data_IF_999306439148
#
_entry.id   IF_999306439148
#
_cell.length_a   1.000
_cell.length_b   1.000
_cell.length_c   1.000
_cell.angle_alpha   90.00
_cell.angle_beta   90.00
_cell.angle_gamma   90.00
#
_symmetry.space_group_name_H-M   'P 1'
#
loop_
_entity.id
_entity.type
_entity.pdbx_description
1 polymer ?
#
# COMPACT_ATOMS: atom_id res chain seq x y z
N UNK A 1 -2.23 -13.94 1.29
CA UNK A 1 -2.69 -13.80 0.30
C UNK A 1 -1.52 -12.40 -0.58
N UNK A 2 -0.94 -12.57 -1.61
CA UNK A 2 0.16 -12.13 -1.93
C UNK A 2 0.14 -10.47 -1.57
N UNK A 3 -1.27 -9.49 -1.85
CA UNK A 3 -1.27 -8.30 -1.80
C UNK A 3 -1.84 -8.35 -0.17
N UNK A 4 -1.99 -8.73 0.49
CA UNK A 4 -2.05 -8.62 1.76
C UNK A 4 -0.68 -8.96 2.64
N UNK A 5 -0.15 -9.16 2.44
CA UNK A 5 1.06 -9.25 2.94
C UNK A 5 2.34 -8.51 2.68
N UNK A 6 1.86 -7.74 1.12
CA UNK A 6 2.48 -6.56 0.88
C UNK A 6 2.23 -5.43 1.38
N UNK A 7 0.95 -5.24 1.84
CA UNK A 7 0.13 -4.14 2.65
C UNK A 7 0.62 -4.25 4.27
N UNK A 8 1.14 -5.45 4.81
CA UNK A 8 1.36 -5.35 6.39
C UNK A 8 2.44 -5.20 6.10
N UNK A 9 3.34 -5.76 4.84
CA UNK A 9 5.24 -4.87 5.18
C UNK A 9 5.17 -3.18 4.98
N UNK A 10 3.72 -3.10 4.31
CA UNK A 10 4.24 -1.36 4.19
C UNK A 10 4.05 -0.49 5.61
N UNK A 11 3.27 -1.30 6.28
CA UNK A 11 2.69 -0.65 7.67
C UNK A 11 3.81 -1.26 8.45
N UNK A 12 4.09 -2.33 9.09
CA UNK A 12 5.47 -2.54 9.40
C UNK A 12 6.72 -1.39 8.97
N UNK A 13 7.02 -1.23 7.75
CA UNK A 13 7.86 -0.46 7.81
C UNK A 13 7.78 1.34 8.16
N UNK A 14 6.61 1.40 8.02
CA UNK A 14 6.11 2.97 8.62
C UNK A 14 6.26 2.51 10.31
N UNK A 15 5.91 1.92 10.79
CA UNK A 15 5.61 1.76 12.00
C UNK A 15 7.56 1.87 12.82
N UNK A 16 8.66 1.05 12.02
CA UNK A 16 9.83 0.65 12.17
C UNK A 16 10.24 2.46 11.96
N UNK A 17 10.34 3.31 10.69
CA UNK A 17 10.63 4.43 10.68
C UNK A 17 10.36 5.50 11.54
N UNK A 18 8.94 5.34 11.76
CA UNK A 18 8.37 6.37 13.23
C UNK A 18 8.88 6.22 14.42
N UNK A 19 9.41 4.75 14.84
CA UNK A 19 9.85 4.40 16.07
C UNK A 19 11.37 4.44 16.74
N UNK A 20 11.79 4.49 14.92
CA UNK A 20 13.83 4.80 14.83
C UNK A 20 14.27 5.85 15.66
N UNK A 21 15.36 6.18 16.62
CA UNK A 21 15.61 6.93 16.47
C UNK A 21 17.55 6.77 15.74
N UNK A 22 17.35 5.70 15.65
CA UNK A 22 19.01 5.87 14.37
C UNK A 22 18.39 6.14 13.09
N UNK A 23 19.07 6.88 12.62
CA UNK A 23 18.44 7.97 10.97
C UNK A 23 19.13 6.39 10.01
N UNK A 24 19.84 6.05 10.15
CA UNK A 24 20.46 4.92 9.16
C UNK A 24 18.99 4.08 8.93
N UNK A 25 18.61 3.13 10.02
CA UNK A 25 18.09 2.43 9.90
C UNK A 25 16.33 3.08 9.68
N UNK A 26 16.31 4.11 9.83
CA UNK A 26 15.10 5.03 9.39
C UNK A 26 14.97 5.02 7.77
N UNK A 27 16.54 5.53 6.97
CA UNK A 27 16.46 5.72 6.02
C UNK A 27 16.59 4.24 5.11
N UNK A 28 16.79 2.95 5.81
CA UNK A 28 17.24 2.16 5.32
C UNK A 28 15.34 1.47 4.74
N UNK A 29 14.11 1.43 6.11
CA UNK A 29 13.44 1.16 6.14
C UNK A 29 12.32 2.56 4.82
N UNK A 30 12.83 3.21 4.58
CA UNK A 30 12.04 4.13 3.90
C UNK A 30 12.59 3.53 2.31
N UNK A 31 14.20 3.33 2.40
CA UNK A 31 14.00 2.50 0.77
C UNK A 31 13.30 1.74 0.90
N UNK A 32 12.86 0.54 1.86
CA UNK A 32 12.07 -0.48 1.65
C UNK A 32 10.75 -0.61 1.32
N UNK A 33 10.44 0.53 2.24
CA UNK A 33 8.82 1.09 1.99
C UNK A 33 8.81 1.53 0.62
N UNK A 34 9.53 2.18 0.04
CA UNK A 34 9.42 2.59 -1.43
C UNK A 34 9.68 1.79 -2.67
N UNK A 35 10.65 0.28 -1.77
CA UNK A 35 10.43 -0.96 -2.77
C UNK A 35 9.10 -1.66 -3.06
N UNK A 36 8.14 -1.36 -1.67
CA UNK A 36 7.14 -2.33 -1.51
C UNK A 36 5.93 -1.64 -2.13
N UNK A 37 5.83 -0.27 -1.91
CA UNK A 37 5.05 0.46 -2.51
C UNK A 37 4.64 0.24 -3.88
N UNK A 38 5.84 0.25 -4.94
CA UNK A 38 6.51 -0.19 -6.30
C UNK A 38 5.98 -1.91 -6.69
N UNK A 39 5.87 -2.27 -5.60
CA UNK A 39 5.12 -3.91 -5.98
C UNK A 39 3.66 -4.13 -5.68
N UNK A 40 3.53 -3.16 -4.42
CA UNK A 40 1.66 -2.99 -4.09
C UNK A 40 1.09 -2.28 -5.62
N UNK A 41 1.53 -1.55 -6.18
CA UNK A 41 1.59 -1.26 -7.45
C UNK A 41 0.74 -2.10 -8.51
N UNK A 42 2.32 -2.67 -8.47
CA UNK A 42 2.28 -4.02 -9.62
C UNK A 42 1.08 -4.92 -9.39
N UNK A 43 0.97 -5.19 -7.94
CA UNK A 43 0.63 -6.12 -8.05
C UNK A 43 -1.48 -5.98 -7.42
N UNK A 44 -1.40 -4.65 -7.79
CA UNK A 44 -2.70 -3.99 -7.67
C UNK A 44 -3.35 -4.46 -9.42
N UNK A 45 -2.33 -4.29 -10.30
CA UNK A 45 -2.63 -4.16 -11.52
C UNK A 45 -3.21 -5.07 -12.03
N UNK A 46 -1.90 -6.37 -11.33
CA UNK A 46 -2.22 -7.77 -12.03
C UNK A 46 -3.25 -8.36 -11.46
N UNK A 47 -3.46 -7.93 -9.92
CA UNK A 47 -5.33 -8.34 -9.94
C UNK A 47 -6.29 -8.09 -10.60
N UNK A 48 -6.41 -6.64 -11.40
CA UNK A 48 -7.20 -6.22 -11.99
C UNK A 48 -7.24 -6.93 -13.67
N UNK A 49 -5.91 -6.82 -13.76
CA UNK A 49 -5.91 -7.72 -15.06
C UNK A 49 -6.35 -9.04 -15.13
N UNK A 50 -6.45 -10.02 -13.53
CA UNK A 50 -6.88 -11.20 -13.83
C UNK A 50 -8.16 -11.35 -13.52
N UNK A 51 -9.03 -10.05 -12.86
CA UNK A 51 -10.08 -10.19 -12.35
C UNK A 51 -10.32 -10.66 -10.85
N UNK A 52 -9.28 -10.30 -10.39
CA UNK A 52 -9.04 -11.52 -9.00
C UNK A 52 -9.34 -10.21 -8.01
N UNK A 53 -9.27 -8.98 -8.15
CA UNK A 53 -9.61 -7.63 -7.31
C UNK A 53 -11.32 -7.72 -7.16
N UNK A 54 -11.76 -7.97 -5.65
CA UNK A 54 -13.28 -8.14 -5.46
C UNK A 54 -12.85 -6.25 -4.89
N UNK A 55 -13.84 -5.70 -6.02
CA UNK A 55 -14.74 -5.03 -6.10
C UNK A 55 -15.13 -3.81 -4.52
N UNK A 56 -14.67 -3.15 -4.18
CA UNK A 56 -15.22 -2.35 -2.73
C UNK A 56 -16.41 -1.83 -3.20
N UNK A 57 -17.36 -1.50 -2.00
CA UNK A 57 -18.68 -0.45 -2.34
C UNK A 57 -18.11 0.53 -2.92
N UNK A 58 -18.58 1.11 -3.93
CA UNK A 58 -18.25 2.29 -4.79
C UNK A 58 -19.06 3.54 -4.12
N UNK A 59 -18.44 4.87 -3.90
CA UNK A 59 -18.90 6.01 -3.72
C UNK A 59 -19.55 6.29 -4.86
N UNK A 60 -21.21 6.51 -4.83
CA UNK A 60 -21.54 7.39 -6.24
C UNK A 60 -21.83 8.74 -5.67
N UNK A 61 -20.99 10.00 -6.18
CA UNK A 61 -21.31 10.86 -6.02
C UNK A 61 -22.59 11.65 -7.01
N UNK A 62 -23.43 11.96 -6.13
CA UNK A 62 -24.96 12.71 -6.75
C UNK A 62 -24.59 14.38 -6.13
N UNK A 63 -24.99 15.15 -7.28
CA UNK A 63 -24.72 16.36 -7.33
C UNK A 63 -25.41 17.00 -6.84
N UNK A 64 -25.35 17.94 -5.76
CA UNK A 64 -26.92 18.23 -4.97
C UNK A 64 -27.89 19.25 -5.99
N UNK A 65 -29.65 18.81 -6.24
CA UNK A 65 -30.11 19.43 -7.21
C UNK A 65 -30.29 20.60 -6.66
N UNK A 66 -29.99 21.76 -7.12
CA UNK A 66 -30.75 23.04 -6.89
C UNK A 66 -31.67 23.39 -6.79
#
# INVERSE_FOLDING_TARGET
MLSADIAKGLVACSTIMGQSIREDIAMMFGQFHSQKATLGGKALRMNKEKGWLVPPPLHYFRPEEE
#
